data_IF_335510257576
#
_entry.id   IF_335510257576
#
_cell.length_a   1.000
_cell.length_b   1.000
_cell.length_c   1.000
_cell.angle_alpha   90.00
_cell.angle_beta   90.00
_cell.angle_gamma   90.00
#
_symmetry.space_group_name_H-M   'P 1'
#
loop_
_entity.id
_entity.type
_entity.pdbx_description
1 polymer ?
#
# COMPACT_ATOMS: atom_id res chain seq x y z
N UNK A 1 15.62 -25.52 -27.06
CA UNK A 1 16.07 -24.48 -26.24
C UNK A 1 15.02 -23.26 -26.76
N UNK A 2 14.66 -22.88 -28.54
CA UNK A 2 13.91 -22.22 -28.89
C UNK A 2 12.40 -22.03 -28.83
N UNK A 3 12.20 -23.11 -28.07
CA UNK A 3 10.83 -23.58 -27.64
C UNK A 3 10.30 -23.16 -26.90
N UNK A 4 11.34 -23.13 -25.40
CA UNK A 4 11.11 -22.56 -24.21
C UNK A 4 11.55 -21.06 -23.94
N UNK A 5 12.12 -20.42 -24.99
CA UNK A 5 12.36 -18.94 -25.12
C UNK A 5 10.98 -18.46 -25.76
N UNK A 6 10.60 -18.72 -26.61
CA UNK A 6 9.01 -18.27 -26.97
C UNK A 6 8.22 -18.20 -26.26
N UNK A 7 7.94 -19.71 -25.51
CA UNK A 7 6.67 -19.88 -24.12
C UNK A 7 7.25 -18.83 -23.32
N UNK A 8 8.32 -18.60 -22.68
CA UNK A 8 8.57 -17.73 -21.59
C UNK A 8 8.26 -16.08 -22.56
N UNK A 9 8.39 -15.30 -23.85
CA UNK A 9 8.20 -14.50 -24.14
C UNK A 9 6.50 -14.35 -24.14
N UNK A 10 5.88 -15.53 -24.73
CA UNK A 10 4.42 -15.42 -24.57
C UNK A 10 3.98 -14.93 -22.76
N UNK A 11 4.42 -15.74 -22.27
CA UNK A 11 4.13 -15.95 -20.66
C UNK A 11 4.08 -14.56 -20.39
N UNK A 12 5.49 -13.48 -20.94
CA UNK A 12 5.36 -12.49 -19.95
C UNK A 12 4.62 -11.65 -20.43
N UNK A 13 4.15 -11.70 -22.01
CA UNK A 13 3.30 -10.21 -22.62
C UNK A 13 2.00 -10.78 -22.04
N UNK A 14 1.36 -11.63 -21.58
CA UNK A 14 0.60 -11.97 -20.72
C UNK A 14 0.30 -11.10 -19.31
N UNK A 15 1.78 -11.56 -18.76
CA UNK A 15 1.74 -10.99 -17.32
C UNK A 15 1.72 -9.25 -17.29
N UNK A 16 1.94 -8.74 -18.32
CA UNK A 16 2.10 -7.36 -18.92
C UNK A 16 0.62 -6.84 -18.95
N UNK A 17 -0.19 -7.51 -19.54
CA UNK A 17 -1.54 -7.65 -20.33
C UNK A 17 -2.63 -7.93 -18.86
N UNK A 18 -2.07 -8.94 -18.01
CA UNK A 18 -2.75 -8.87 -17.03
C UNK A 18 -2.98 -8.12 -15.83
N UNK A 19 -1.14 -7.45 -15.69
CA UNK A 19 -0.93 -6.46 -15.06
C UNK A 19 -1.82 -5.34 -15.48
N UNK A 20 -1.74 -4.85 -16.30
CA UNK A 20 -2.24 -3.85 -16.81
C UNK A 20 -4.02 -4.04 -16.82
N UNK A 21 -4.52 -5.21 -17.03
CA UNK A 21 -6.26 -5.53 -16.59
C UNK A 21 -6.22 -5.27 -15.12
N UNK A 22 -5.43 -5.97 -14.14
CA UNK A 22 -5.58 -5.84 -12.94
C UNK A 22 -5.96 -3.96 -12.37
N UNK A 23 -4.76 -3.08 -12.68
CA UNK A 23 -4.08 -1.80 -12.81
C UNK A 23 -5.72 -1.29 -13.00
N UNK A 24 -6.04 -1.71 -14.51
CA UNK A 24 -7.51 -1.09 -14.82
C UNK A 24 -8.88 -0.96 -13.75
N UNK A 25 -8.68 -2.31 -13.50
CA UNK A 25 -10.09 -3.06 -12.42
C UNK A 25 -10.15 -2.97 -10.92
N UNK A 26 -8.76 -2.65 -10.54
CA UNK A 26 -8.38 -1.84 -9.62
C UNK A 26 -7.69 -0.60 -9.19
N UNK A 27 -7.15 -0.33 -10.41
CA UNK A 27 -6.53 1.54 -10.30
C UNK A 27 -7.45 2.24 -10.33
N UNK A 28 -8.91 2.17 -11.25
CA UNK A 28 -9.93 2.81 -10.79
C UNK A 28 -10.45 2.53 -9.35
N UNK A 29 -10.33 2.08 -8.46
CA UNK A 29 -10.77 2.19 -7.10
C UNK A 29 -9.34 3.06 -6.07
N UNK A 30 -8.26 2.71 -7.04
CA UNK A 30 -6.88 3.60 -6.28
C UNK A 30 -7.02 4.90 -6.26
N UNK A 31 -7.66 5.56 -7.61
CA UNK A 31 -7.98 7.21 -8.07
C UNK A 31 -8.97 7.74 -7.32
N UNK A 32 -10.01 6.86 -6.55
CA UNK A 32 -11.65 7.01 -5.74
C UNK A 32 -11.69 6.91 -4.81
N UNK A 33 -11.25 6.02 -3.91
CA UNK A 33 -11.16 5.41 -2.67
C UNK A 33 -10.94 6.59 -2.02
N UNK A 34 -10.65 7.17 -1.19
CA UNK A 34 -10.41 8.24 -0.05
C UNK A 34 -9.48 7.88 0.73
N UNK A 35 -8.76 7.68 0.18
CA UNK A 35 -6.95 6.79 0.54
C UNK A 35 -6.31 8.13 1.91
N UNK A 36 -7.21 9.80 1.60
CA UNK A 36 -6.91 10.80 1.85
C UNK A 36 -7.52 10.41 4.03
N UNK A 37 -8.85 10.19 3.34
CA UNK A 37 -10.00 9.96 4.82
C UNK A 37 -9.09 8.85 5.56
N UNK A 38 -8.80 7.49 4.66
CA UNK A 38 -8.67 6.70 5.76
C UNK A 38 -6.93 6.87 6.81
N UNK A 39 -6.12 7.91 6.00
CA UNK A 39 -4.99 8.57 6.59
C UNK A 39 -5.18 9.44 7.06
N UNK A 40 -6.69 10.25 7.13
CA UNK A 40 -7.28 11.29 8.10
C UNK A 40 -7.21 10.70 9.29
N UNK A 41 -8.36 9.29 9.36
CA UNK A 41 -8.55 8.53 10.60
C UNK A 41 -7.27 8.31 11.55
N UNK A 42 -6.27 7.46 10.61
CA UNK A 42 -5.03 6.98 11.40
C UNK A 42 -4.31 8.23 11.60
N UNK A 43 -4.44 9.28 11.40
CA UNK A 43 -3.68 10.65 12.03
C UNK A 43 -4.08 11.11 13.30
N UNK A 44 -5.39 11.09 13.19
CA UNK A 44 -6.85 11.30 14.03
C UNK A 44 -6.47 10.07 15.30
N UNK A 45 -6.48 8.63 15.33
CA UNK A 45 -6.01 7.89 16.06
C UNK A 45 -5.02 8.09 16.48
N UNK A 46 -3.54 8.43 15.80
CA UNK A 46 -2.25 8.65 16.47
C UNK A 46 -2.12 9.87 17.06
N UNK A 47 -3.04 10.74 16.98
CA UNK A 47 -2.93 12.38 17.72
C UNK A 47 -3.95 12.10 19.32
N UNK A 48 -4.43 11.24 19.14
CA UNK A 48 -5.45 10.41 20.53
C UNK A 48 -4.44 9.57 21.19
N UNK A 49 -3.07 9.12 20.48
CA UNK A 49 -2.06 8.49 21.66
C UNK A 49 -2.52 6.94 21.19
N UNK A 50 -2.95 6.38 20.21
CA UNK A 50 -3.03 5.12 19.88
C UNK A 50 -2.02 4.86 18.92
N UNK A 51 -1.50 3.26 18.98
CA UNK A 51 -0.98 2.87 18.15
C UNK A 51 -1.70 2.75 16.83
N UNK A 52 -0.83 3.14 15.54
CA UNK A 52 -1.32 3.08 14.52
C UNK A 52 -0.45 1.72 13.28
N UNK A 53 0.24 1.43 14.00
CA UNK A 53 1.40 -0.01 13.03
C UNK A 53 0.69 -1.14 13.56
N UNK A 54 0.94 -2.19 12.12
CA UNK A 54 0.25 -3.55 12.62
C UNK A 54 0.74 -4.35 13.73
N UNK A 55 1.86 -3.54 14.15
CA UNK A 55 2.53 -4.45 15.48
C UNK A 55 0.70 -4.16 16.60
N UNK A 56 0.65 -3.41 16.98
CA UNK A 56 0.39 -3.00 18.56
C UNK A 56 -1.22 -1.76 17.75
N UNK A 57 -2.11 -1.66 16.81
CA UNK A 57 -2.85 -1.52 15.82
C UNK A 57 -3.94 -0.99 17.23
N UNK A 58 -4.55 0.18 17.42
CA UNK A 58 -5.62 0.81 18.11
C UNK A 58 -4.97 0.54 19.59
N UNK A 59 -4.06 -0.18 20.31
CA UNK A 59 -3.83 0.01 21.90
C UNK A 59 -3.23 1.38 21.69
N UNK A 60 -2.95 1.98 23.05
CA UNK A 60 -3.11 3.04 23.82
C UNK A 60 -1.60 3.31 23.99
N UNK A 61 -0.87 4.71 23.47
CA UNK A 61 0.64 4.62 23.04
C UNK A 61 1.10 4.59 24.74
N UNK A 62 2.46 4.13 25.34
CA UNK A 62 2.48 4.29 26.01
C UNK A 62 4.28 5.25 26.50
N UNK A 63 4.83 5.22 25.43
CA UNK A 63 6.14 5.68 24.95
C UNK A 63 6.18 5.41 23.43
N UNK A 64 7.27 6.63 22.89
CA UNK A 64 6.94 6.49 21.26
C UNK A 64 7.20 5.64 20.86
N UNK A 65 6.94 5.17 19.45
CA UNK A 65 6.57 4.11 18.58
C UNK A 65 7.24 3.99 17.28
N UNK A 66 8.35 3.43 17.13
CA UNK A 66 9.57 3.71 15.76
C UNK A 66 9.07 3.05 14.36
N UNK A 67 7.91 1.82 14.92
CA UNK A 67 7.16 1.54 13.37
C UNK A 67 6.00 2.83 13.15
N UNK A 68 5.30 3.71 14.43
CA UNK A 68 3.83 3.98 13.94
C UNK A 68 5.01 5.43 13.16
N UNK A 69 6.74 6.17 13.51
CA UNK A 69 7.02 7.21 12.84
C UNK A 69 7.34 6.77 11.86
N UNK A 70 8.10 5.57 11.42
CA UNK A 70 8.55 4.99 10.10
C UNK A 70 6.90 4.61 9.41
N UNK A 71 5.73 4.64 9.53
CA UNK A 71 4.70 4.73 8.92
C UNK A 71 4.23 5.90 8.45
N UNK A 72 4.30 7.02 9.21
CA UNK A 72 4.58 8.27 9.17
C UNK A 72 5.40 9.23 8.07
N UNK A 73 6.32 8.80 8.32
CA UNK A 73 7.53 9.11 7.34
C UNK A 73 7.18 8.32 5.97
N UNK A 74 7.42 7.25 5.65
CA UNK A 74 6.49 6.75 4.61
C UNK A 74 5.27 7.63 3.51
N UNK A 75 4.53 8.08 4.64
CA UNK A 75 3.28 8.39 4.06
C UNK A 75 3.63 10.32 3.69
N UNK A 76 4.52 10.77 4.38
CA UNK A 76 4.59 12.02 4.18
C UNK A 76 5.83 12.34 3.28
N UNK A 77 6.79 11.75 2.83
CA UNK A 77 7.19 11.12 0.98
C UNK A 77 6.43 11.26 0.15
N UNK A 78 5.30 11.30 0.04
CA UNK A 78 4.77 11.13 -1.05
C UNK A 78 4.54 9.58 -1.50
N UNK A 79 4.13 8.86 -0.52
CA UNK A 79 3.89 7.33 -0.61
C UNK A 79 3.53 6.73 -2.09
N UNK A 80 4.73 5.76 -2.53
CA UNK A 80 4.80 5.09 -3.28
C UNK A 80 3.20 3.87 -3.20
#
# INVERSE_FOLDING_TARGET
MQKLKKQIRLLMEENDKLREELARAYGQASENIPAREGLKNLWDLYQQGFHICNVHFGRIRTTECLFCEAFWDREREGGR
#
